data_IF_368370851476
#
_entry.id   IF_368370851476
#
_cell.length_a   1.000
_cell.length_b   1.000
_cell.length_c   1.000
_cell.angle_alpha   90.00
_cell.angle_beta   90.00
_cell.angle_gamma   90.00
#
_symmetry.space_group_name_H-M   'P 1'
#
loop_
_entity.id
_entity.type
_entity.pdbx_description
1 polymer ?
#
# COMPACT_ATOMS: atom_id res chain seq x y z
N UNK A 1 -5.83 -33.66 -9.85
CA UNK A 1 -6.13 -33.73 -8.52
C UNK A 1 -6.38 -32.07 -8.15
N UNK A 2 -7.17 -33.08 -7.59
CA UNK A 2 -8.45 -31.40 -7.61
C UNK A 2 -8.19 -30.94 -5.91
N UNK A 3 -7.82 -30.03 -5.59
CA UNK A 3 -6.99 -29.39 -4.34
C UNK A 3 -8.66 -28.91 -3.70
N UNK A 4 -8.43 -29.59 -2.44
CA UNK A 4 -9.21 -29.49 -1.63
C UNK A 4 -9.43 -27.68 -1.19
N UNK A 5 -10.46 -27.37 -1.24
CA UNK A 5 -10.95 -26.10 -0.81
C UNK A 5 -10.62 -26.34 0.73
N UNK A 6 -9.99 -25.49 1.48
CA UNK A 6 -9.84 -25.37 2.77
C UNK A 6 -11.17 -24.65 3.28
N UNK A 7 -11.85 -25.25 4.24
CA UNK A 7 -13.13 -24.04 4.84
C UNK A 7 -13.53 -22.99 4.53
N UNK A 8 -14.48 -22.63 4.50
CA UNK A 8 -15.65 -21.43 3.77
C UNK A 8 -15.25 -20.41 5.20
N UNK A 9 -14.26 -20.40 5.99
CA UNK A 9 -13.87 -19.06 6.64
C UNK A 9 -12.63 -18.49 6.76
N UNK A 10 -11.78 -18.38 5.47
CA UNK A 10 -10.66 -17.57 5.13
C UNK A 10 -10.86 -16.35 5.14
N UNK A 11 -11.08 -15.85 6.05
CA UNK A 11 -10.55 -13.87 5.69
C UNK A 11 -9.38 -13.71 5.41
N UNK A 12 -9.29 -12.93 4.42
CA UNK A 12 -8.30 -12.69 3.20
C UNK A 12 -7.80 -11.21 4.59
N UNK A 13 -6.55 -10.94 4.11
CA UNK A 13 -5.50 -10.00 4.59
C UNK A 13 -4.60 -9.78 3.21
N UNK A 14 -5.01 -8.21 2.93
CA UNK A 14 -4.03 -7.49 1.68
C UNK A 14 -2.95 -7.02 2.35
N UNK A 15 -1.82 -7.38 1.46
CA UNK A 15 -0.52 -6.68 1.67
C UNK A 15 -0.10 -5.52 0.50
N UNK A 16 0.21 -4.43 0.82
CA UNK A 16 1.20 -3.23 -0.49
C UNK A 16 2.34 -3.66 0.02
N UNK A 17 3.04 -3.99 -0.76
CA UNK A 17 4.84 -4.17 -0.44
C UNK A 17 5.40 -3.56 -1.46
N UNK A 18 6.53 -2.97 -1.33
CA UNK A 18 7.28 -1.78 -2.13
C UNK A 18 8.63 -2.80 -2.18
N UNK A 19 8.99 -2.85 -3.47
CA UNK A 19 10.77 -2.82 -3.27
C UNK A 19 11.29 -2.03 -4.17
N UNK A 20 12.72 -1.12 -3.90
CA UNK A 20 13.50 -0.05 -4.34
C UNK A 20 14.38 -1.25 -5.35
N UNK A 21 14.66 -0.45 -6.46
CA UNK A 21 16.21 -0.75 -7.11
C UNK A 21 17.31 -1.15 -6.47
N UNK A 22 17.45 -0.59 -5.09
CA UNK A 22 18.56 -0.56 -4.74
C UNK A 22 18.43 -1.85 -3.79
N UNK A 23 17.32 -2.71 -3.53
CA UNK A 23 17.14 -3.71 -2.87
C UNK A 23 16.66 -3.41 -1.74
N UNK A 24 16.68 -2.09 -1.18
CA UNK A 24 15.76 -1.57 0.37
C UNK A 24 14.04 -2.16 -0.18
N UNK A 25 13.39 -2.15 0.78
CA UNK A 25 11.83 -2.42 1.14
C UNK A 25 11.31 -1.32 2.25
N UNK A 26 10.24 -1.06 1.55
CA UNK A 26 9.27 0.00 2.00
C UNK A 26 8.51 -0.82 3.60
N UNK A 27 8.47 0.41 4.49
CA UNK A 27 6.92 -0.67 5.46
C UNK A 27 5.89 -1.02 4.52
N UNK A 28 5.60 -2.06 4.84
CA UNK A 28 4.18 -2.76 4.10
C UNK A 28 3.38 -1.93 4.68
N UNK A 29 2.20 -1.88 3.61
CA UNK A 29 0.79 -1.49 4.27
C UNK A 29 -0.21 -2.35 4.35
N UNK A 30 -0.80 -2.81 5.40
CA UNK A 30 -1.49 -3.97 5.70
C UNK A 30 -3.09 -3.92 5.40
N UNK A 31 -4.13 -4.34 5.20
CA UNK A 31 -5.42 -3.88 5.12
C UNK A 31 -6.13 -5.48 5.18
N UNK A 32 -6.87 -5.27 6.62
CA UNK A 32 -7.39 -6.31 7.09
C UNK A 32 -8.76 -6.15 6.33
N UNK A 33 -9.71 -7.10 6.17
CA UNK A 33 -11.13 -7.11 6.30
C UNK A 33 -12.26 -6.64 7.10
N UNK A 34 -12.94 -5.12 7.22
CA UNK A 34 -13.48 -4.99 8.49
C UNK A 34 -13.77 -3.37 7.94
N UNK A 35 -14.81 -3.08 9.18
CA UNK A 35 -15.01 -1.40 9.72
C UNK A 35 -13.95 -0.91 10.70
N UNK A 36 -13.63 -1.79 11.59
CA UNK A 36 -12.98 -1.32 12.51
C UNK A 36 -11.31 -1.19 12.85
N UNK A 37 -10.29 -0.86 13.26
CA UNK A 37 -9.13 -0.95 13.04
C UNK A 37 -9.11 -1.14 14.90
N UNK A 38 -8.94 -2.67 15.16
CA UNK A 38 -8.40 -2.86 17.05
C UNK A 38 -7.16 -2.19 17.32
N UNK A 39 -6.82 -1.49 18.42
CA UNK A 39 -5.67 -0.58 18.61
C UNK A 39 -4.51 -2.02 19.07
N UNK A 40 -5.25 -3.05 19.56
CA UNK A 40 -3.91 -3.76 19.82
C UNK A 40 -3.48 -4.25 18.70
N UNK A 41 -3.91 -4.05 17.27
CA UNK A 41 -3.86 -4.69 15.83
C UNK A 41 -1.81 -3.93 15.50
N UNK A 42 -1.74 -2.64 16.12
CA UNK A 42 -0.81 -2.10 16.24
C UNK A 42 0.28 -1.93 17.11
N UNK A 43 0.09 -3.13 18.33
CA UNK A 43 0.98 -3.35 19.42
C UNK A 43 1.81 -4.29 18.61
N UNK A 44 3.20 -4.73 18.86
CA UNK A 44 4.23 -4.63 18.67
C UNK A 44 4.62 -5.07 17.32
N UNK A 45 4.29 -3.90 16.30
CA UNK A 45 4.37 -3.88 14.75
C UNK A 45 5.85 -4.07 14.37
N UNK A 46 6.50 -4.97 14.63
CA UNK A 46 7.88 -5.03 14.19
C UNK A 46 7.50 -4.15 12.74
N UNK A 47 7.61 -4.61 11.81
CA UNK A 47 7.92 -3.72 10.50
C UNK A 47 7.51 -2.59 10.16
N UNK A 48 6.73 -1.93 11.55
CA UNK A 48 6.58 -0.42 11.46
C UNK A 48 5.34 -0.53 10.30
N UNK A 49 4.61 -1.63 9.85
CA UNK A 49 3.32 -1.72 9.13
C UNK A 49 2.25 -0.33 9.07
N UNK A 50 1.99 0.58 8.24
CA UNK A 50 0.72 0.94 7.91
C UNK A 50 -0.46 0.35 8.16
N UNK A 51 -1.40 -0.22 9.13
CA UNK A 51 -2.60 -0.87 9.61
C UNK A 51 -3.53 -0.04 8.73
N UNK A 52 -4.36 -0.50 8.32
CA UNK A 52 -6.06 -0.38 8.03
C UNK A 52 -6.88 -1.81 7.76
N UNK A 53 -8.35 -1.13 7.44
CA UNK A 53 -8.94 -1.94 7.52
C UNK A 53 -10.34 -1.41 6.33
N UNK A 54 -10.64 -1.77 5.32
CA UNK A 54 -11.63 -1.79 4.46
C UNK A 54 -12.81 -2.71 4.73
N UNK A 55 -14.01 -2.67 4.21
CA UNK A 55 -15.53 -3.94 4.47
C UNK A 55 -14.99 -4.79 3.44
N UNK A 56 -14.26 -4.41 2.34
CA UNK A 56 -13.97 -5.49 1.59
C UNK A 56 -12.91 -6.58 1.51
N UNK A 57 -11.68 -5.42 2.06
CA UNK A 57 -10.56 -5.95 2.67
C UNK A 57 -9.46 -6.00 1.55
N UNK A 58 -9.61 -4.98 0.86
CA UNK A 58 -8.96 -4.33 -0.78
C UNK A 58 -8.40 -3.26 -0.92
N UNK A 59 -7.62 -2.70 -1.34
CA UNK A 59 -7.03 -1.55 -1.86
C UNK A 59 -8.39 -0.64 -2.58
N UNK A 60 -8.36 0.61 -2.35
CA UNK A 60 -9.44 1.55 -3.35
C UNK A 60 -8.38 2.53 -3.31
N UNK A 61 -8.98 4.00 -4.36
CA UNK A 61 -8.10 5.04 -4.58
C UNK A 61 -8.37 5.74 -3.54
N UNK A 62 -8.43 5.97 -2.25
CA UNK A 62 -8.64 6.92 -1.37
C UNK A 62 -7.69 6.28 -0.43
N UNK A 63 -7.25 4.62 -0.33
CA UNK A 63 -6.15 4.14 -0.19
C UNK A 63 -5.06 4.42 -0.12
N UNK A 64 -4.97 4.25 -1.98
CA UNK A 64 -3.73 4.95 -2.63
C UNK A 64 -2.91 5.62 -2.70
N UNK A 65 -3.96 6.84 -2.43
CA UNK A 65 -4.00 8.83 -2.23
C UNK A 65 -3.20 8.10 -0.81
N UNK A 66 -3.68 7.58 0.79
CA UNK A 66 -2.70 8.07 1.77
C UNK A 66 -1.55 7.23 1.30
N UNK A 67 -1.36 6.05 0.91
CA UNK A 67 -0.45 4.97 0.64
C UNK A 67 0.46 5.96 -0.11
N UNK A 68 0.39 6.51 -0.83
CA UNK A 68 1.19 7.40 -2.19
C UNK A 68 1.92 8.52 -1.14
N UNK A 69 1.64 9.35 -0.34
CA UNK A 69 1.63 10.36 0.25
C UNK A 69 2.07 9.88 1.99
N UNK A 70 2.06 8.57 2.80
CA UNK A 70 2.07 8.88 4.27
C UNK A 70 2.82 7.75 4.41
N UNK A 71 3.34 6.45 2.91
CA UNK A 71 4.10 5.63 3.06
C UNK A 71 5.21 5.85 1.43
N UNK A 72 4.64 5.70 0.90
CA UNK A 72 5.71 5.42 -0.50
C UNK A 72 6.59 6.95 -0.32
N UNK A 73 6.00 8.43 -0.64
CA UNK A 73 6.94 9.50 -0.82
C UNK A 73 7.49 9.80 0.87
N UNK A 74 7.22 9.66 1.51
CA UNK A 74 7.41 9.32 2.95
C UNK A 74 8.85 9.05 3.18
N UNK A 75 8.82 7.52 3.08
CA UNK A 75 10.21 6.85 2.91
C UNK A 75 10.86 6.72 1.86
N UNK A 76 10.90 7.12 0.56
CA UNK A 76 11.53 7.46 -0.90
C UNK A 76 12.08 8.63 -1.14
N UNK A 77 11.37 9.84 -0.42
CA UNK A 77 11.54 11.18 -0.85
C UNK A 77 13.14 11.31 -0.63
N UNK A 78 13.78 10.95 0.62
CA UNK A 78 15.55 11.70 1.13
C UNK A 78 16.33 10.76 0.03
N UNK A 79 15.54 9.23 0.02
CA UNK A 79 16.17 8.98 -1.14
C UNK A 79 16.35 8.82 -2.48
N UNK A 80 15.47 9.74 -3.23
CA UNK A 80 15.20 10.60 -4.39
C UNK A 80 16.24 11.55 -4.49
N UNK A 81 16.73 12.21 -3.52
CA UNK A 81 17.58 13.49 -3.21
C UNK A 81 17.47 14.43 -4.51
N UNK A 82 15.92 14.88 -4.22
CA UNK A 82 15.63 16.51 -5.22
C UNK A 82 14.95 15.61 -6.80
N UNK A 83 15.56 14.23 -6.93
CA UNK A 83 15.60 13.73 -8.12
C UNK A 83 13.81 12.62 -8.73
N UNK A 84 13.44 13.08 -9.76
CA UNK A 84 12.33 12.20 -10.15
C UNK A 84 12.37 10.66 -9.65
N UNK A 85 11.31 10.61 -8.98
CA UNK A 85 11.14 9.24 -8.60
C UNK A 85 10.31 8.17 -9.39
N UNK A 86 10.24 6.77 -9.88
CA UNK A 86 9.80 6.48 -11.14
C UNK A 86 8.92 5.11 -9.25
N UNK A 87 7.72 5.20 -9.97
CA UNK A 87 6.79 4.49 -9.17
C UNK A 87 6.12 3.12 -10.24
N UNK A 88 6.23 2.43 -10.32
CA UNK A 88 5.93 1.26 -11.10
C UNK A 88 4.74 0.24 -10.32
N UNK A 89 3.38 0.57 -11.17
CA UNK A 89 2.28 0.11 -10.23
C UNK A 89 1.81 -1.00 -11.04
N UNK A 90 0.94 -1.99 -11.27
CA UNK A 90 0.06 -2.71 -12.09
C UNK A 90 -1.27 -1.77 -12.69
N UNK A 91 -1.80 -2.35 -13.83
CA UNK A 91 -2.87 -1.30 -14.47
C UNK A 91 -4.20 -1.49 -13.56
N UNK A 92 -3.82 -1.75 -12.55
CA UNK A 92 -5.37 -1.74 -11.33
C UNK A 92 -5.88 -0.18 -11.49
N UNK A 93 -7.35 0.36 -11.60
CA UNK A 93 -7.99 1.22 -11.96
C UNK A 93 -7.85 2.10 -10.21
N UNK A 94 -7.50 1.47 -9.17
CA UNK A 94 -7.61 2.01 -7.86
C UNK A 94 -5.98 3.10 -7.83
N UNK A 95 -5.11 2.46 -8.70
CA UNK A 95 -3.54 3.52 -8.60
C UNK A 95 -3.55 4.69 -9.76
N UNK A 96 -5.10 4.92 -10.11
CA UNK A 96 -4.70 5.66 -11.29
C UNK A 96 -6.39 6.74 -11.28
N UNK A 97 -6.51 7.02 -10.15
CA UNK A 97 -7.55 8.19 -9.24
C UNK A 97 -6.97 9.35 -9.29
N UNK A 98 -7.52 10.28 -9.61
CA UNK A 98 -7.00 11.72 -9.91
C UNK A 98 -6.27 12.02 -8.48
N UNK A 99 -6.56 12.00 -7.16
CA UNK A 99 -6.31 12.28 -6.21
C UNK A 99 -4.44 11.60 -5.87
N UNK A 100 -4.28 10.28 -6.75
CA UNK A 100 -3.48 9.59 -6.51
C UNK A 100 -1.65 10.66 -7.91
N UNK A 101 -2.69 10.80 -8.99
CA UNK A 101 -2.13 11.12 -10.33
C UNK A 101 -1.46 12.83 -9.71
N UNK A 102 -2.46 13.02 -9.14
CA UNK A 102 -2.77 14.99 -8.74
C UNK A 102 -1.24 15.14 -7.50
N UNK A 103 -1.20 14.17 -6.29
CA UNK A 103 -0.35 13.83 -5.42
C UNK A 103 1.08 13.62 -6.18
N UNK A 104 1.08 12.53 -7.04
CA UNK A 104 2.16 12.46 -7.94
C UNK A 104 2.91 13.32 -8.82
N UNK A 105 1.93 14.12 -9.17
CA UNK A 105 2.44 14.75 -10.31
C UNK A 105 3.53 16.39 -9.15
N UNK A 106 2.47 16.21 -8.18
CA UNK A 106 2.95 17.92 -7.19
C UNK A 106 4.22 17.34 -6.57
N UNK A 107 4.72 16.22 -6.46
CA UNK A 107 5.84 15.81 -5.58
C UNK A 107 7.15 15.12 -6.98
N UNK A 108 7.06 14.81 -8.07
CA UNK A 108 7.92 15.01 -8.78
C UNK A 108 7.94 13.67 -8.61
N UNK A 109 6.94 12.42 -8.99
CA UNK A 109 6.54 11.22 -8.86
C UNK A 109 5.82 10.85 -10.44
N UNK A 110 7.05 9.65 -10.70
CA UNK A 110 6.36 9.71 -12.73
C UNK A 110 5.54 7.56 -11.82
N UNK A 111 4.05 8.04 -12.60
CA UNK A 111 3.87 6.83 -12.01
C UNK A 111 3.70 6.00 -13.17
N UNK A 112 4.20 4.96 -13.93
CA UNK A 112 4.00 4.21 -15.18
C UNK A 112 3.09 2.71 -14.62
#
# INVERSE_FOLDING_TARGET
MQHKQGGANCENVTALVTICADGSVLQPMIIYKGKNIMKKWGENNVLKAMITCLPNGWTDGELAGQWIEHNFDHQTKYKAAGQPQILLLNGHSSHYTHEVLCYACQNNIITE
#
